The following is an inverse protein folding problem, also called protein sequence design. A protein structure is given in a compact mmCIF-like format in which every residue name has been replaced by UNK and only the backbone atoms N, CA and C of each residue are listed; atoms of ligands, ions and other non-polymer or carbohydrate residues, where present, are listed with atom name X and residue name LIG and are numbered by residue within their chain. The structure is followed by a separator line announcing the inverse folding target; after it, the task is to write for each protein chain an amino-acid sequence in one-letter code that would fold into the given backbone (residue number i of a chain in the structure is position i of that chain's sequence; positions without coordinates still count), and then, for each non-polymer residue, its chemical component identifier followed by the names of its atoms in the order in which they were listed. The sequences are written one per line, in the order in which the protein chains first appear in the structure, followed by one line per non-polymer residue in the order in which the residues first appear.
data_IF_417971292431
#
_entry.id   IF_417971292431
#
_cell.length_a   1.000
_cell.length_b   1.000
_cell.length_c   1.000
_cell.angle_alpha   90.00
_cell.angle_beta   90.00
_cell.angle_gamma   90.00
#
_symmetry.space_group_name_H-M   'P 1'
#
loop_
_entity.id
_entity.type
_entity.pdbx_description
1 polymer ?
#
# COMPACT_ATOMS: atom_id res chain seq x y z
N UNK A 1 0.83 10.58 20.42
CA UNK A 1 2.28 10.53 19.91
C UNK A 1 1.47 11.51 18.52
N UNK A 2 2.86 12.48 18.05
CA UNK A 2 2.77 13.52 17.24
C UNK A 2 2.54 12.58 16.14
N UNK A 3 1.22 13.68 15.03
CA UNK A 3 1.43 13.22 13.45
C UNK A 3 2.29 13.56 13.04
N UNK A 4 2.91 12.71 12.60
CA UNK A 4 4.21 13.32 11.24
C UNK A 4 4.00 13.19 9.92
N UNK A 5 2.61 12.71 9.31
CA UNK A 5 2.01 12.38 8.17
C UNK A 5 2.98 13.24 7.26
N UNK A 6 2.76 14.61 7.01
CA UNK A 6 2.92 15.49 5.88
C UNK A 6 4.20 15.91 5.47
N UNK A 7 5.37 15.82 6.34
CA UNK A 7 6.57 15.07 6.98
C UNK A 7 7.38 14.42 6.00
N UNK A 8 6.82 13.30 6.57
CA UNK A 8 7.53 11.93 6.24
C UNK A 8 6.57 11.62 4.52
N UNK A 9 5.64 12.44 4.31
CA UNK A 9 5.11 12.10 3.12
C UNK A 9 6.08 12.69 2.00
N UNK A 10 6.24 14.25 2.14
CA UNK A 10 7.24 14.53 1.63
C UNK A 10 8.97 13.93 1.38
N UNK A 11 9.21 13.23 2.85
CA UNK A 11 10.55 12.82 2.59
C UNK A 11 10.51 11.56 1.48
N UNK A 12 9.22 10.67 1.39
CA UNK A 12 9.19 9.39 0.78
C UNK A 12 9.18 9.61 -0.49
N UNK A 13 8.63 10.76 -0.83
CA UNK A 13 8.06 10.95 -2.27
C UNK A 13 8.36 12.78 -2.72
N UNK A 14 9.89 12.66 -2.57
CA UNK A 14 11.03 13.54 -2.98
C UNK A 14 11.28 13.61 -4.59
N UNK A 15 11.09 12.35 -4.97
CA UNK A 15 11.13 12.11 -6.26
C UNK A 15 9.86 12.85 -7.20
N UNK A 16 10.23 13.00 -8.31
CA UNK A 16 9.08 13.38 -9.13
C UNK A 16 8.65 11.78 -9.81
N UNK A 17 9.46 11.01 -10.23
CA UNK A 17 8.47 9.67 -10.18
C UNK A 17 7.72 9.42 -9.30
N UNK A 18 8.15 8.82 -7.94
CA UNK A 18 7.36 8.57 -6.54
C UNK A 18 6.19 9.87 -6.69
N UNK A 19 5.83 10.67 -7.07
CA UNK A 19 5.09 12.11 -6.94
C UNK A 19 3.96 11.22 -8.29
N UNK A 20 4.06 11.02 -9.12
CA UNK A 20 3.33 9.92 -10.07
C UNK A 20 1.99 9.43 -9.52
N UNK A 21 2.62 8.65 -8.80
CA UNK A 21 1.69 7.22 -7.60
C UNK A 21 0.79 8.29 -7.06
N UNK A 22 1.20 9.29 -6.56
CA UNK A 22 -0.14 10.00 -5.73
C UNK A 22 -1.28 10.67 -6.46
N UNK A 23 -0.89 10.61 -7.77
CA UNK A 23 -2.00 11.26 -8.78
C UNK A 23 -3.10 10.97 -8.56
N UNK A 24 -3.00 9.15 -8.15
CA UNK A 24 -4.36 8.67 -8.36
C UNK A 24 -5.43 8.79 -6.90
N UNK A 25 -4.80 9.67 -6.10
CA UNK A 25 -5.47 9.64 -4.92
C UNK A 25 -5.45 11.45 -4.79
N UNK A 26 -5.50 12.08 -5.76
CA UNK A 26 -5.16 14.02 -5.54
C UNK A 26 -6.99 13.99 -4.90
N UNK A 27 -8.07 13.06 -5.09
CA UNK A 27 -9.14 13.41 -4.54
C UNK A 27 -8.78 12.88 -3.04
N UNK A 28 -7.73 12.58 -2.35
CA UNK A 28 -7.93 12.31 -1.20
C UNK A 28 -7.14 12.93 -0.25
N UNK A 29 -7.32 13.07 1.11
CA UNK A 29 -6.66 14.00 2.01
C UNK A 29 -5.71 13.20 2.52
N UNK A 30 -4.42 13.02 2.04
CA UNK A 30 -3.54 12.03 2.37
C UNK A 30 -3.13 12.47 4.06
N UNK A 31 -3.31 13.42 4.55
CA UNK A 31 -3.03 13.92 6.08
C UNK A 31 -3.98 13.56 6.97
N UNK A 32 -5.09 13.60 5.91
CA UNK A 32 -6.20 13.09 7.61
C UNK A 32 -6.13 11.36 7.08
N UNK A 33 -5.84 10.70 6.47
CA UNK A 33 -6.21 9.49 5.98
C UNK A 33 -4.91 8.52 6.82
N UNK A 34 -3.59 9.02 6.03
CA UNK A 34 -2.49 8.44 7.01
C UNK A 34 -2.15 8.63 8.56
N UNK A 35 -1.90 8.08 9.45
CA UNK A 35 -1.66 8.49 10.80
C UNK A 35 0.09 7.77 10.97
N UNK A 36 0.88 8.66 10.18
CA UNK A 36 2.44 8.42 10.33
C UNK A 36 3.57 8.46 11.89
N UNK A 37 3.74 7.91 12.63
CA UNK A 37 3.83 8.40 13.85
C UNK A 37 5.48 7.59 13.78
N UNK A 38 6.37 8.55 14.90
CA UNK A 38 7.35 7.91 15.42
C UNK A 38 7.59 7.07 16.44
N UNK A 39 8.29 5.68 16.22
CA UNK A 39 8.86 4.76 17.11
C UNK A 39 10.19 4.44 16.99
N UNK A 40 10.95 4.62 18.00
CA UNK A 40 12.70 3.96 18.05
C UNK A 40 13.42 4.72 17.08
N UNK A 41 13.12 6.13 16.91
CA UNK A 41 13.90 7.07 15.73
C UNK A 41 13.25 6.62 14.03
N UNK A 42 12.11 5.83 14.15
CA UNK A 42 11.85 5.26 12.72
C UNK A 42 10.15 5.69 12.49
N UNK A 43 9.91 5.56 11.24
CA UNK A 43 8.52 6.08 11.10
C UNK A 43 7.46 5.16 10.89
N UNK A 44 6.35 4.93 11.20
CA UNK A 44 5.36 3.79 10.55
C UNK A 44 4.05 4.20 10.78
N UNK A 45 3.19 3.51 10.18
CA UNK A 45 1.98 3.64 10.02
C UNK A 45 0.88 2.73 10.70
N UNK A 46 -0.23 2.70 10.57
CA UNK A 46 -0.89 1.22 11.20
C UNK A 46 -1.72 0.90 10.12
N UNK A 47 -1.48 -0.68 9.30
CA UNK A 47 -2.29 -0.75 8.44
C UNK A 47 -3.73 -0.96 8.77
N UNK A 48 -4.32 -0.59 7.63
CA UNK A 48 -5.59 -0.71 7.26
C UNK A 48 -6.35 -1.91 7.34
N UNK A 49 -5.64 -2.99 6.98
CA UNK A 49 -6.05 -4.40 7.06
C UNK A 49 -5.38 -4.91 8.24
N UNK A 50 -4.08 -5.13 8.09
CA UNK A 50 -3.52 -6.17 9.36
C UNK A 50 -3.33 -5.61 10.67
N UNK A 51 -3.88 -4.03 10.70
CA UNK A 51 -3.70 -3.68 12.12
C UNK A 51 -2.76 -3.42 13.07
N UNK A 52 -1.57 -3.71 12.26
CA UNK A 52 0.15 -3.53 12.23
C UNK A 52 0.83 -2.35 12.17
N UNK A 53 1.68 -2.10 12.79
CA UNK A 53 2.53 -1.07 12.57
C UNK A 53 3.46 -1.41 11.48
N UNK A 54 3.32 -0.77 10.24
CA UNK A 54 4.59 -0.96 9.04
C UNK A 54 5.43 0.47 9.31
N UNK A 55 6.91 -0.18 9.22
CA UNK A 55 8.11 0.54 8.99
C UNK A 55 7.27 1.52 7.32
N UNK A 56 7.70 2.79 7.26
CA UNK A 56 7.45 3.46 6.00
C UNK A 56 8.47 4.03 5.59
N UNK A 57 9.47 4.67 6.81
CA UNK A 57 10.79 5.52 6.65
C UNK A 57 11.92 4.90 7.73
N UNK A 58 12.94 5.13 7.27
CA UNK A 58 13.89 5.11 8.14
C UNK A 58 15.15 6.08 8.14
N UNK A 59 15.33 7.23 8.87
CA UNK A 59 15.68 8.23 8.35
C UNK A 59 17.50 7.72 8.84
N UNK A 60 18.16 6.53 9.30
CA UNK A 60 19.77 6.01 9.66
C UNK A 60 20.35 5.36 8.24
N UNK A 61 19.31 4.98 7.64
CA UNK A 61 20.04 4.40 6.30
C UNK A 61 19.35 5.10 5.36
N UNK A 62 18.04 5.64 5.12
CA UNK A 62 17.35 6.57 4.18
C UNK A 62 15.90 5.61 3.91
N UNK A 63 16.01 4.37 3.72
CA UNK A 63 15.22 3.54 3.70
C UNK A 63 13.97 3.82 3.44
N UNK A 64 13.23 3.89 2.73
CA UNK A 64 11.57 4.66 2.08
C UNK A 64 11.01 3.00 1.58
N UNK A 65 9.60 3.26 2.19
CA UNK A 65 8.94 2.24 1.90
C UNK A 65 7.73 2.87 1.12
N UNK A 66 7.58 3.34 -0.37
CA UNK A 66 6.59 4.35 -0.87
C UNK A 66 5.48 3.11 -1.07
N UNK A 67 5.75 2.05 -1.53
CA UNK A 67 4.89 1.06 -2.05
C UNK A 67 3.94 1.40 -1.10
N UNK A 68 4.18 0.75 0.66
CA UNK A 68 2.98 0.45 1.34
C UNK A 68 2.85 1.56 1.78
N UNK A 69 2.95 2.80 1.16
CA UNK A 69 2.14 4.13 1.28
C UNK A 69 0.72 3.98 -0.03
N UNK A 70 1.08 3.84 -1.27
CA UNK A 70 0.24 3.81 -1.89
C UNK A 70 -0.60 2.15 -1.85
N UNK A 71 -0.47 1.16 -1.00
CA UNK A 71 -0.90 0.00 -0.52
C UNK A 71 -2.28 0.74 0.73
N UNK A 72 -1.56 1.28 0.91
CA UNK A 72 -2.80 1.83 2.38
C UNK A 72 -3.85 2.93 1.52
N UNK A 73 -3.14 4.14 0.66
CA UNK A 73 -4.20 4.35 0.01
C UNK A 73 -5.12 3.70 -0.76
N UNK A 74 -4.81 2.50 -1.22
CA UNK A 74 -5.58 1.51 -1.96
C UNK A 74 -6.51 1.18 -0.80
N UNK A 75 -6.27 0.48 0.36
CA UNK A 75 -6.72 -0.04 0.64
C UNK A 75 -8.09 0.60 1.61
N UNK A 76 -7.59 1.86 1.64
CA UNK A 76 -8.66 3.34 2.30
C UNK A 76 -9.36 3.30 0.94
N UNK A 77 -9.05 3.37 -0.07
CA UNK A 77 -10.17 3.18 -1.40
C UNK A 77 -11.01 2.12 -1.11
N UNK A 78 -10.59 1.15 -1.23
CA UNK A 78 -11.51 -0.52 -1.13
C UNK A 78 -12.29 -0.36 -0.26
N UNK A 79 -12.03 0.15 1.17
CA UNK A 79 -12.66 -0.43 2.56
C UNK A 79 -13.57 1.19 2.47
N UNK A 80 -12.86 2.29 2.13
CA UNK A 80 -14.23 3.42 2.17
C UNK A 80 -14.89 4.14 1.21
N UNK A 81 -14.19 3.76 -0.14
CA UNK A 81 -15.13 4.32 -1.21
C UNK A 81 -15.64 3.28 -2.13
N UNK A 82 -15.02 2.68 -2.27
CA UNK A 82 -15.68 1.50 -2.79
C UNK A 82 -16.92 0.63 -2.38
N UNK A 83 -16.31 0.27 -0.57
CA UNK A 83 -17.18 -0.47 0.07
C UNK A 83 -16.86 -1.36 0.31
N UNK A 84 -15.90 -2.32 -0.34
CA UNK A 84 -15.73 -3.38 -0.04
C UNK A 84 -15.42 -3.96 1.36
N UNK A 85 -16.19 -4.83 1.60
CA UNK A 85 -16.02 -5.73 3.37
C UNK A 85 -14.58 -5.72 3.46
N UNK A 86 -14.25 -5.97 4.88
CA UNK A 86 -12.60 -5.60 5.42
C UNK A 86 -12.66 -7.19 4.91
N UNK A 87 -13.12 -8.17 5.25
CA UNK A 87 -13.01 -9.65 5.27
C UNK A 87 -12.71 -10.33 3.64
N UNK A 88 -12.89 -9.05 2.69
CA UNK A 88 -12.79 -9.94 0.90
C UNK A 88 -11.56 -9.32 0.81
N UNK A 89 -10.71 -8.67 1.41
CA UNK A 89 -9.53 -7.98 1.36
C UNK A 89 -8.27 -8.95 1.88
N UNK A 90 -7.07 -9.01 1.33
CA UNK A 90 -5.94 -9.86 1.71
C UNK A 90 -5.02 -8.80 0.97
N UNK A 91 -3.80 -9.13 2.08
CA UNK A 91 -2.47 -8.28 1.81
C UNK A 91 -1.19 -8.72 1.49
N UNK A 92 -0.35 -8.87 0.37
CA UNK A 92 0.64 -9.86 0.25
C UNK A 92 0.13 -11.72 0.49
N UNK A 93 -0.77 -11.27 -0.56
CA UNK A 93 -1.53 -12.99 -0.75
C UNK A 93 -0.70 -13.77 -1.83
N UNK A 94 -0.29 -14.70 -1.57
CA UNK A 94 -0.16 -15.79 -2.69
C UNK A 94 -1.43 -16.41 -3.49
N UNK A 95 -1.41 -16.02 -4.75
CA UNK A 95 -3.08 -16.38 -5.32
C UNK A 95 -2.37 -17.06 -6.46
N UNK A 96 -3.29 -17.33 -6.87
CA UNK A 96 -3.04 -19.29 -7.95
C UNK A 96 -3.78 -18.28 -8.98
N UNK A 97 -3.13 -17.95 -10.57
CA UNK A 97 -3.85 -17.77 -11.39
C UNK A 97 -3.94 -18.62 -12.40
N UNK A 98 -5.87 -18.83 -12.62
CA UNK A 98 -6.24 -19.75 -13.66
C UNK A 98 -5.97 -21.89 -13.46
N UNK A 99 -5.42 -22.21 -14.30
CA UNK A 99 -5.23 -23.64 -14.41
C UNK A 99 -3.73 -23.95 -13.87
N UNK A 100 -2.97 -22.85 -14.09
CA UNK A 100 -1.29 -23.11 -13.84
C UNK A 100 -1.15 -22.95 -12.38
N UNK A 101 -0.06 -23.68 -11.71
CA UNK A 101 0.22 -24.11 -10.78
C UNK A 101 1.22 -22.44 -10.16
N UNK A 102 1.58 -21.50 -11.22
CA UNK A 102 2.27 -20.39 -10.32
C UNK A 102 1.36 -19.74 -9.57
N UNK A 103 1.84 -19.88 -8.45
CA UNK A 103 1.67 -18.93 -7.18
C UNK A 103 2.40 -17.86 -7.29
N UNK A 104 1.52 -16.41 -7.05
CA UNK A 104 2.43 -15.44 -7.32
C UNK A 104 1.89 -14.48 -6.04
N UNK A 105 2.49 -14.05 -5.15
CA UNK A 105 2.30 -12.94 -4.31
C UNK A 105 1.76 -11.29 -4.83
N UNK A 106 0.66 -11.48 -4.30
CA UNK A 106 0.47 -9.94 -4.62
C UNK A 106 0.09 -8.81 -3.29
N UNK A 107 0.38 -7.66 -3.62
CA UNK A 107 0.40 -6.50 -2.88
C UNK A 107 -1.30 -6.36 -2.77
N UNK A 108 -2.40 -6.49 -3.36
CA UNK A 108 -3.65 -6.35 -2.39
C UNK A 108 -4.80 -7.42 -3.39
N UNK A 109 -5.02 -8.47 -3.12
CA UNK A 109 -6.30 -9.07 -3.09
C UNK A 109 -8.03 -8.68 -2.91
N UNK A 110 -8.83 -8.48 -3.79
CA UNK A 110 -10.43 -8.37 -3.38
C UNK A 110 -10.85 -9.83 -3.78
N UNK A 111 -11.08 -10.68 -3.34
CA UNK A 111 -12.15 -11.73 -3.69
C UNK A 111 -13.13 -11.64 -3.81
N UNK A 112 -14.03 -12.57 -4.74
CA UNK A 112 -15.58 -12.38 -4.52
C UNK A 112 -16.37 -12.30 -3.30
N UNK A 113 -17.43 -12.44 -3.42
CA UNK A 113 -18.39 -12.56 -2.39
C UNK A 113 -18.25 -13.81 -1.77
N UNK A 114 -17.51 -14.87 -2.43
CA UNK A 114 -18.11 -16.35 -2.06
C UNK A 114 -16.67 -16.44 -1.13
N UNK A 115 -15.62 -15.35 -0.88
CA UNK A 115 -14.55 -15.64 -0.88
C UNK A 115 -13.21 -16.63 -1.51
N UNK A 116 -13.81 -17.27 -2.62
CA UNK A 116 -13.22 -18.37 -3.20
C UNK A 116 -12.32 -18.41 -4.70
N UNK A 117 -12.57 -16.87 -5.47
CA UNK A 117 -11.42 -16.53 -6.26
C UNK A 117 -11.23 -14.97 -6.59
N UNK A 118 -10.26 -14.96 -6.43
CA UNK A 118 -9.89 -12.89 -7.31
C UNK A 118 -10.67 -12.59 -7.58
N UNK A 119 -10.74 -11.51 -7.61
CA UNK A 119 -11.89 -10.43 -7.89
C UNK A 119 -11.23 -9.14 -8.96
N UNK A 120 -10.52 -8.86 -7.75
CA UNK A 120 -9.29 -7.92 -8.21
C UNK A 120 -8.17 -8.06 -7.54
N UNK A 121 -7.52 -7.86 -8.53
CA UNK A 121 -5.91 -7.96 -7.80
C UNK A 121 -4.85 -6.58 -8.47
N UNK A 122 -4.45 -5.88 -7.08
CA UNK A 122 -3.65 -4.82 -7.21
C UNK A 122 -2.33 -5.34 -6.99
N UNK A 123 -0.94 -4.59 -7.93
CA UNK A 123 -0.17 -4.71 -7.77
C UNK A 123 0.65 -3.43 -7.97
N UNK A 124 1.37 -2.56 -6.56
CA UNK A 124 1.93 -1.00 -6.18
C UNK A 124 3.25 -1.53 -6.90
N UNK A 125 3.84 -0.82 -8.05
CA UNK A 125 5.24 -1.05 -8.38
C UNK A 125 5.78 0.52 -8.35
N UNK A 126 7.09 0.20 -7.99
CA UNK A 126 7.64 1.66 -8.13
C UNK A 126 7.67 1.65 -10.01
N UNK A 127 7.83 3.10 -10.45
CA UNK A 127 7.99 3.25 -12.06
C UNK A 127 8.90 2.76 -12.72
N UNK A 128 9.91 2.32 -11.56
CA UNK A 128 11.72 2.10 -12.33
C UNK A 128 12.34 0.20 -11.73
N UNK A 129 10.97 -0.44 -12.25
CA UNK A 129 11.69 -1.95 -12.05
C UNK A 129 11.23 -2.12 -13.40
N UNK A 130 12.73 -2.33 -13.88
CA UNK A 130 12.42 -2.95 -15.46
C UNK A 130 12.58 -4.37 -15.64
N UNK A 131 12.01 -5.00 -14.36
CA UNK A 131 11.56 -6.62 -14.65
C UNK A 131 10.81 -6.74 -14.94
N UNK A 132 10.47 -6.70 -16.32
CA UNK A 132 8.77 -7.19 -17.02
C UNK A 132 9.51 -7.33 -18.37
N UNK A 133 10.20 -8.49 -19.00
CA UNK A 133 9.87 -9.45 -19.94
C UNK A 133 10.52 -9.93 -20.58
N UNK A 134 11.01 -11.26 -19.41
CA UNK A 134 11.54 -12.74 -20.40
C UNK A 134 10.66 -13.70 -20.37
#
# INVERSE_FOLDING_TARGET
MENKTSEIIAKIFKDPEALYGLKEFSDLNINEILEIFEKDKKYYLKCFKREKNIQVYNPENNQTNSEEIIRQLWLYKLLNYYKYPKDRIEVEKDVRFGREVNVKAVDIVVFNKKKDTPYIVIETKRPKEEEGLD
#
